data_IF_317658138659
#
_entry.id   IF_317658138659
#
_cell.length_a   1.000
_cell.length_b   1.000
_cell.length_c   1.000
_cell.angle_alpha   90.00
_cell.angle_beta   90.00
_cell.angle_gamma   90.00
#
_symmetry.space_group_name_H-M   'P 1'
#
loop_
_entity.id
_entity.type
_entity.pdbx_description
1 polymer ?
#
# COMPACT_ATOMS: atom_id res chain seq x y z
N UNK A 1 -18.45 -2.50 11.83
CA UNK A 1 -19.58 -2.56 10.77
C UNK A 1 -18.55 -2.83 9.55
N UNK A 2 -17.72 -3.88 9.26
CA UNK A 2 -16.95 -4.04 8.19
C UNK A 2 -16.75 -5.40 7.64
N UNK A 3 -18.48 -6.03 8.22
CA UNK A 3 -18.29 -7.96 7.97
C UNK A 3 -19.09 -8.21 6.22
N UNK A 4 -19.60 -7.08 5.53
CA UNK A 4 -21.26 -7.22 4.72
C UNK A 4 -20.21 -6.91 3.51
N UNK A 5 -19.57 -6.55 2.83
CA UNK A 5 -18.48 -6.53 1.64
C UNK A 5 -18.13 -7.50 1.21
N UNK A 6 -18.58 -8.77 1.65
CA UNK A 6 -17.64 -10.30 1.13
C UNK A 6 -18.20 -11.35 -0.09
N UNK A 7 -18.76 -10.49 -0.90
CA UNK A 7 -19.36 -11.39 -2.09
C UNK A 7 -19.07 -10.60 -3.30
N UNK A 8 -17.67 -10.97 -3.69
CA UNK A 8 -17.37 -11.43 -5.18
C UNK A 8 -16.03 -10.77 -5.15
N UNK A 9 -15.29 -12.41 -5.18
CA UNK A 9 -13.76 -12.56 -5.69
C UNK A 9 -13.47 -11.70 -6.61
N UNK A 10 -12.32 -10.54 -4.94
CA UNK A 10 -11.09 -10.27 -4.84
C UNK A 10 -10.16 -11.01 -4.27
N UNK A 11 -10.40 -12.52 -4.11
CA UNK A 11 -9.77 -13.03 -3.60
C UNK A 11 -8.21 -13.75 -3.57
N UNK A 12 -7.01 -13.02 -3.48
CA UNK A 12 -6.20 -13.54 -3.76
C UNK A 12 -5.09 -13.79 -2.78
N UNK A 13 -4.15 -14.36 -2.62
CA UNK A 13 -3.60 -14.43 -1.18
C UNK A 13 -2.52 -13.46 -0.72
N UNK A 14 -2.12 -12.60 -1.66
CA UNK A 14 -1.87 -11.18 -1.58
C UNK A 14 -3.03 -10.04 -0.99
N UNK A 15 -4.11 -10.37 -0.92
CA UNK A 15 -4.93 -9.68 -0.16
C UNK A 15 -5.21 -10.47 1.05
N UNK A 16 -5.89 -11.11 1.10
CA UNK A 16 -5.80 -12.15 2.05
C UNK A 16 -4.96 -12.07 3.48
N UNK A 17 -3.38 -12.03 2.82
CA UNK A 17 -1.84 -11.55 3.93
C UNK A 17 -2.05 -10.14 4.17
N UNK A 18 -2.83 -8.71 3.19
CA UNK A 18 -3.10 -7.91 3.51
C UNK A 18 -3.92 -6.95 4.72
N UNK A 19 -5.00 -7.90 4.53
CA UNK A 19 -6.14 -7.85 5.71
C UNK A 19 -5.77 -8.51 6.75
N UNK A 20 -4.72 -9.83 6.84
CA UNK A 20 -4.28 -10.39 8.10
C UNK A 20 -3.23 -9.20 8.45
N UNK A 21 -2.43 -8.79 7.75
CA UNK A 21 -1.21 -7.98 8.10
C UNK A 21 -2.06 -6.79 8.66
N UNK A 22 -2.46 -6.05 8.06
CA UNK A 22 -3.47 -4.68 8.48
C UNK A 22 -3.97 -4.63 9.92
N UNK A 23 -4.76 -5.77 10.19
CA UNK A 23 -5.30 -6.08 11.49
C UNK A 23 -4.88 -6.19 12.55
N UNK A 24 -2.92 -6.27 12.31
CA UNK A 24 -2.43 -6.56 13.44
C UNK A 24 -1.68 -5.47 14.26
N UNK A 25 -1.83 -5.05 15.70
CA UNK A 25 -1.60 -3.99 16.37
C UNK A 25 -0.40 -3.63 15.96
N UNK A 26 -0.81 -1.79 15.33
CA UNK A 26 0.51 -1.14 14.98
C UNK A 26 0.71 -0.59 13.93
N UNK A 27 0.29 -2.00 13.31
CA UNK A 27 0.67 -2.02 11.61
C UNK A 27 -0.28 -0.81 10.98
N UNK A 28 -1.75 -0.51 10.94
CA UNK A 28 -2.08 0.35 10.20
C UNK A 28 -1.73 1.89 10.81
N UNK A 29 -1.30 2.12 12.04
CA UNK A 29 -0.92 3.53 12.02
C UNK A 29 0.89 3.50 11.52
N UNK A 30 1.47 2.76 11.53
CA UNK A 30 2.88 2.98 10.73
C UNK A 30 2.85 2.73 9.31
N UNK A 31 1.59 2.13 8.58
CA UNK A 31 1.07 2.43 7.45
C UNK A 31 0.81 3.49 6.78
N UNK A 32 -0.23 4.24 7.81
CA UNK A 32 -0.48 5.78 7.63
C UNK A 32 0.62 7.02 7.60
N UNK A 33 0.91 6.57 8.57
CA UNK A 33 2.34 7.45 9.16
C UNK A 33 3.40 7.27 7.80
N UNK A 34 3.99 6.38 7.09
CA UNK A 34 4.51 5.33 5.69
C UNK A 34 3.98 6.73 4.59
N UNK A 35 2.63 6.50 4.54
CA UNK A 35 1.74 6.84 3.56
C UNK A 35 2.10 8.38 3.65
N UNK A 36 1.72 9.26 4.52
CA UNK A 36 1.17 10.68 5.13
C UNK A 36 2.41 11.20 5.05
N UNK A 37 3.32 10.91 5.85
CA UNK A 37 4.93 11.67 6.09
C UNK A 37 5.89 10.87 5.08
N UNK A 38 5.89 10.53 4.91
CA UNK A 38 6.95 9.20 3.88
C UNK A 38 6.79 9.10 2.33
N UNK A 39 5.15 9.60 2.26
CA UNK A 39 4.85 9.39 0.57
C UNK A 39 5.05 8.10 -0.14
N UNK A 40 5.24 7.31 1.01
CA UNK A 40 5.31 5.74 0.43
C UNK A 40 3.54 4.97 -0.39
N UNK A 41 3.85 3.96 -1.14
CA UNK A 41 2.69 3.35 -1.68
C UNK A 41 2.66 2.25 -0.45
N UNK A 42 1.14 2.11 -0.01
CA UNK A 42 0.71 1.30 0.79
C UNK A 42 0.64 -0.11 0.23
N UNK A 43 0.06 -0.57 -0.91
CA UNK A 43 0.01 -1.84 -1.14
C UNK A 43 1.43 -2.20 -2.14
N UNK A 44 2.20 -1.25 -2.62
CA UNK A 44 3.92 -1.55 -2.63
C UNK A 44 4.55 -2.11 -1.51
N UNK A 45 4.39 -1.45 -0.12
CA UNK A 45 4.60 -2.03 1.00
C UNK A 45 4.30 -3.22 1.94
N UNK A 46 3.15 -3.51 1.60
CA UNK A 46 2.21 -4.56 2.03
C UNK A 46 2.89 -6.07 0.66
N UNK A 47 3.06 -5.45 -0.62
CA UNK A 47 3.27 -6.48 -1.47
C UNK A 47 5.15 -6.44 -1.51
N UNK A 48 5.57 -5.67 -1.23
CA UNK A 48 6.95 -6.19 -0.26
C UNK A 48 7.55 -6.98 0.55
N UNK A 49 6.47 -6.90 1.85
CA UNK A 49 6.25 -8.08 2.74
C UNK A 49 5.84 -9.30 2.81
N UNK A 50 4.78 -9.17 1.80
CA UNK A 50 4.64 -10.56 1.54
C UNK A 50 5.25 -11.58 0.57
N UNK A 51 5.54 -10.77 -0.06
CA UNK A 51 7.28 -11.61 -1.09
C UNK A 51 8.03 -11.87 -0.09
N UNK A 52 8.51 -11.17 0.91
CA UNK A 52 9.38 -11.70 1.91
C UNK A 52 8.82 -12.87 2.64
N UNK A 53 8.00 -12.84 3.32
CA UNK A 53 7.38 -14.14 3.66
C UNK A 53 7.15 -15.04 2.75
N UNK A 54 6.77 -15.19 1.21
CA UNK A 54 7.18 -16.27 0.92
C UNK A 54 8.49 -16.18 0.27
N UNK A 55 9.52 -15.77 0.73
CA UNK A 55 11.11 -15.89 0.85
C UNK A 55 11.53 -15.58 -0.77
N UNK A 56 10.62 -14.50 -1.49
CA UNK A 56 10.90 -14.13 -3.24
C UNK A 56 11.23 -12.39 -2.33
N UNK A 57 12.38 -12.04 -3.60
CA UNK A 57 13.07 -10.80 -3.61
C UNK A 57 11.71 -10.35 -4.21
N UNK A 58 11.53 -8.24 -3.89
CA UNK A 58 10.75 -7.72 -5.14
C UNK A 58 11.52 -7.41 -6.24
N UNK A 59 10.58 -7.95 -7.37
CA UNK A 59 11.27 -7.96 -8.74
C UNK A 59 12.11 -6.12 -9.16
N UNK A 60 13.34 -6.10 -9.48
CA UNK A 60 13.45 -4.76 -9.98
C UNK A 60 12.82 -4.56 -10.96
N UNK A 61 12.14 -4.94 -12.05
CA UNK A 61 11.44 -4.64 -13.38
C UNK A 61 10.22 -4.10 -12.83
N UNK A 62 9.68 -4.02 -11.15
CA UNK A 62 8.33 -3.17 -10.29
C UNK A 62 7.92 -1.98 -11.66
N UNK A 63 8.64 -1.66 -11.29
CA UNK A 63 8.19 0.11 -12.83
C UNK A 63 7.63 -0.59 -13.81
N UNK A 64 7.69 -2.03 -14.45
CA UNK A 64 6.93 -2.32 -15.69
C UNK A 64 5.75 -3.11 -15.00
N UNK A 65 4.79 -2.56 -13.82
CA UNK A 65 3.18 -3.01 -13.26
C UNK A 65 3.02 -2.12 -13.88
N UNK A 66 2.74 -1.45 -14.82
CA UNK A 66 2.47 0.03 -15.46
C UNK A 66 0.88 -0.31 -15.27
N UNK A 67 -0.05 -1.23 -15.51
CA UNK A 67 -1.53 -1.23 -15.28
C UNK A 67 -2.01 -0.97 -13.59
N UNK A 68 -1.06 -1.42 -12.62
CA UNK A 68 -1.19 -0.80 -11.38
C UNK A 68 -1.09 0.70 -11.47
N UNK A 69 0.31 1.07 -11.68
CA UNK A 69 0.39 2.13 -11.70
C UNK A 69 -0.82 3.22 -12.50
N UNK A 70 -0.99 2.79 -13.65
CA UNK A 70 -2.22 3.50 -14.62
C UNK A 70 -2.96 3.92 -13.56
N UNK A 71 -3.65 3.10 -13.18
CA UNK A 71 -4.59 2.43 -11.79
C UNK A 71 -4.64 3.49 -10.53
N UNK A 72 -3.73 3.47 -10.13
CA UNK A 72 -3.28 4.12 -8.91
C UNK A 72 -3.58 5.74 -9.09
N UNK A 73 -2.48 5.98 -9.78
CA UNK A 73 -2.61 7.82 -10.15
C UNK A 73 -4.13 8.08 -10.72
N UNK A 74 -4.82 7.33 -11.35
CA UNK A 74 -6.48 7.51 -12.23
C UNK A 74 -7.16 7.46 -11.51
N UNK A 75 -7.11 6.78 -10.35
CA UNK A 75 -8.27 6.05 -9.53
C UNK A 75 -7.94 6.03 -7.92
N UNK A 76 -6.87 5.52 -7.89
CA UNK A 76 -6.84 5.11 -6.10
C UNK A 76 -6.49 6.98 -5.61
N UNK A 77 -5.29 7.50 -6.65
CA UNK A 77 -4.60 9.32 -5.99
C UNK A 77 -6.00 10.10 -5.59
N UNK A 78 -6.68 10.07 -7.00
CA UNK A 78 -8.26 10.81 -6.95
C UNK A 78 -9.52 10.55 -5.83
N UNK A 79 -9.52 9.44 -5.97
CA UNK A 79 -9.98 9.36 -4.35
C UNK A 79 -9.91 9.68 -3.39
N UNK A 80 -8.22 9.13 -2.75
CA UNK A 80 -7.87 9.65 -1.63
C UNK A 80 -7.98 10.74 -1.41
N UNK A 81 -7.54 11.97 -2.62
CA UNK A 81 -7.31 13.38 -2.58
C UNK A 81 -9.11 14.07 -2.36
N UNK A 82 -10.17 13.39 -2.80
CA UNK A 82 -11.23 13.79 -2.73
C UNK A 82 -11.85 14.03 -1.06
N UNK A 83 -11.09 12.14 -1.10
CA UNK A 83 -11.57 12.10 0.82
C UNK A 83 -10.96 12.91 1.93
N UNK A 84 -9.24 13.19 1.55
CA UNK A 84 -8.78 14.12 2.67
C UNK A 84 -9.47 15.71 2.34
N UNK A 85 -9.67 16.06 1.38
CA UNK A 85 -10.41 17.31 1.22
C UNK A 85 -12.24 17.35 2.13
N UNK A 86 -12.15 16.40 2.61
CA UNK A 86 -13.73 16.38 4.07
C UNK A 86 -12.93 15.72 5.07
N UNK A 87 -11.47 16.20 5.38
CA UNK A 87 -11.05 15.77 6.59
C UNK A 87 -11.31 16.91 8.04
N UNK A 88 -11.96 18.37 7.57
CA UNK A 88 -12.11 19.00 8.10
C UNK A 88 -13.32 19.10 9.23
N UNK A 89 -12.82 19.19 10.49
CA UNK A 89 -13.85 19.48 11.86
C UNK A 89 -14.57 20.69 11.98
N UNK A 90 -15.58 20.71 12.39
CA UNK A 90 -16.83 19.62 12.46
C UNK A 90 -17.11 19.64 11.46
N UNK A 91 -17.64 18.20 10.21
CA UNK A 91 -18.37 17.47 9.39
C UNK A 91 -20.06 17.92 9.22
N UNK A 92 -20.12 18.56 8.29
CA UNK A 92 -22.28 18.05 8.41
C UNK A 92 -22.17 17.13 7.81
N UNK A 93 -23.40 16.99 8.37
CA UNK A 93 -24.02 15.56 8.27
C UNK A 93 -23.46 14.79 6.73
N UNK A 94 -23.79 15.35 5.57
CA UNK A 94 -23.91 15.15 4.34
C UNK A 94 -22.25 14.96 4.11
N UNK A 95 -21.56 15.47 4.31
CA UNK A 95 -20.55 15.40 4.19
C UNK A 95 -19.42 14.45 5.32
N UNK A 96 -19.86 13.99 6.13
CA UNK A 96 -20.01 13.14 6.94
C UNK A 96 -19.95 11.48 6.05
N UNK A 97 -21.15 11.54 5.63
CA UNK A 97 -21.55 10.57 4.12
C UNK A 97 -21.43 9.86 3.47
N UNK A 98 -20.77 11.21 2.61
CA UNK A 98 -20.05 11.35 1.84
C UNK A 98 -18.28 11.04 1.74
N UNK A 99 -17.61 11.60 2.85
CA UNK A 99 -16.31 10.92 3.27
C UNK A 99 -16.51 9.50 3.58
N UNK A 100 -17.57 8.98 4.14
CA UNK A 100 -17.38 7.19 4.32
C UNK A 100 -17.68 6.47 2.82
N UNK A 101 -18.71 7.20 1.89
CA UNK A 101 -18.66 6.31 0.88
C UNK A 101 -16.93 6.59 -0.51
N UNK A 102 -16.74 7.64 -0.10
CA UNK A 102 -14.92 7.73 -0.84
C UNK A 102 -14.02 6.59 0.26
N UNK A 103 -14.31 6.54 1.06
CA UNK A 103 -13.53 5.69 2.04
C UNK A 103 -13.73 3.86 1.33
N UNK A 104 -15.08 4.10 0.99
CA UNK A 104 -15.48 2.59 0.59
C UNK A 104 -15.47 2.38 -0.55
N UNK A 105 -15.23 3.30 -1.58
CA UNK A 105 -15.24 3.21 -3.36
C UNK A 105 -13.15 2.84 -3.09
N UNK A 106 -12.28 3.74 -2.15
CA UNK A 106 -11.05 4.06 -2.26
C UNK A 106 -10.33 2.37 -1.53
N UNK A 107 -11.11 1.63 -0.83
CA UNK A 107 -11.02 -0.14 -0.60
C UNK A 107 -11.43 -0.94 -1.24
N UNK A 108 -12.23 -0.54 -2.36
CA UNK A 108 -12.17 -0.84 -3.75
C UNK A 108 -11.46 -1.14 -4.41
N UNK A 109 -11.06 0.58 -4.59
CA UNK A 109 -9.78 0.39 -5.77
C UNK A 109 -8.68 0.05 -5.15
N UNK A 110 -8.67 -0.14 -3.94
CA UNK A 110 -7.18 -0.89 -3.33
C UNK A 110 -7.39 -2.13 -3.59
N UNK A 111 -8.29 -3.05 -3.35
CA UNK A 111 -8.05 -4.04 -3.64
C UNK A 111 -8.20 -4.47 -5.11
N UNK A 112 -8.76 -3.67 -6.32
CA UNK A 112 -8.31 -4.03 -7.76
C UNK A 112 -6.94 -3.49 -7.93
N UNK A 113 -6.37 -2.39 -7.30
CA UNK A 113 -4.18 -2.21 -7.15
C UNK A 113 -3.89 -3.61 -6.78
N UNK A 114 -4.51 -4.31 -5.71
CA UNK A 114 -3.39 -5.26 -5.28
C UNK A 114 -3.71 -6.57 -6.21
N UNK A 115 -4.72 -6.99 -7.01
CA UNK A 115 -5.31 -8.00 -8.20
C UNK A 115 -4.08 -7.14 -8.95
N UNK A 116 -4.04 -6.42 -9.53
CA UNK A 116 -3.46 -6.08 -11.10
C UNK A 116 -1.68 -6.36 -10.30
N UNK A 117 -1.40 -5.76 -9.47
CA UNK A 117 -0.10 -5.90 -9.10
C UNK A 117 0.09 -7.79 -8.74
N UNK A 118 -0.92 -8.55 -8.29
CA UNK A 118 -0.60 -9.81 -8.08
C UNK A 118 -0.78 -10.40 -9.41
N UNK A 119 -1.33 -10.21 -10.40
CA UNK A 119 -1.58 -10.49 -11.68
C UNK A 119 -0.63 -10.51 -12.60
N UNK A 120 0.21 -9.26 -12.34
CA UNK A 120 1.50 -8.91 -13.30
C UNK A 120 2.79 -9.79 -12.21
N UNK A 121 2.71 -10.19 -11.20
CA UNK A 121 3.74 -10.79 -10.13
C UNK A 121 3.78 -12.40 -10.54
N UNK A 122 2.91 -12.91 -10.92
CA UNK A 122 2.69 -13.98 -11.45
C UNK A 122 3.08 -14.45 -12.97
N UNK A 123 3.26 -13.25 -13.26
CA UNK A 123 4.23 -13.45 -14.76
C UNK A 123 5.65 -13.26 -14.94
N UNK A 124 5.93 -13.12 -13.61
CA UNK A 124 7.21 -12.49 -13.30
C UNK A 124 8.60 -13.94 -12.97
N UNK A 125 9.36 -14.16 -13.42
CA UNK A 125 10.05 -14.99 -12.64
C UNK A 125 10.81 -14.51 -11.17
N UNK A 126 10.32 -14.77 -10.25
CA UNK A 126 10.68 -14.26 -8.72
C UNK A 126 12.01 -15.17 -8.29
N UNK A 127 12.84 -13.87 -8.04
CA UNK A 127 13.82 -14.49 -7.71
C UNK A 127 13.63 -14.98 -5.68
N UNK A 128 14.04 -16.39 -5.69
CA UNK A 128 14.14 -16.98 -3.92
C UNK A 128 14.89 -16.30 -3.33
N UNK A 129 14.98 -15.84 -2.27
CA UNK A 129 15.73 -15.30 -1.06
C UNK A 129 15.38 -15.43 0.45
N UNK A 130 15.94 -16.68 1.52
CA UNK A 130 15.54 -16.35 2.56
C UNK A 130 15.61 -14.81 3.34
N UNK A 131 14.77 -14.73 4.71
CA UNK A 131 14.94 -13.20 5.15
C UNK A 131 14.96 -12.13 4.41
N UNK A 132 14.08 -12.13 3.00
CA UNK A 132 14.15 -10.79 2.24
C UNK A 132 13.48 -9.68 2.63
N UNK A 133 12.36 -9.97 3.85
CA UNK A 133 11.37 -8.88 4.01
C UNK A 133 12.74 -7.75 4.30
N UNK A 134 13.57 -7.12 4.62
CA UNK A 134 14.14 -5.79 5.02
C UNK A 134 14.88 -5.58 3.47
N UNK A 135 15.11 -6.60 3.06
CA UNK A 135 15.51 -6.09 1.30
C UNK A 135 14.72 -5.72 0.83
N UNK A 136 13.74 -6.15 0.35
CA UNK A 136 12.58 -5.96 -0.48
C UNK A 136 12.04 -4.65 -0.22
N UNK A 137 12.01 -3.86 1.48
CA UNK A 137 11.70 -2.80 1.72
C UNK A 137 12.82 -1.47 1.66
N UNK A 138 14.18 -2.20 1.63
CA UNK A 138 14.83 -1.42 0.33
C UNK A 138 15.06 -1.04 -0.59
N UNK A 139 14.62 -1.73 -1.17
CA UNK A 139 14.61 -2.12 -2.68
C UNK A 139 13.54 -1.23 -3.31
N UNK A 140 12.28 -1.38 -2.65
CA UNK A 140 11.02 -0.38 -2.66
C UNK A 140 11.48 1.47 -2.21
N UNK A 141 12.30 1.08 -1.38
CA UNK A 141 12.75 2.94 -0.65
C UNK A 141 13.35 3.19 -1.73
N UNK A 142 14.22 2.32 -2.94
CA UNK A 142 15.52 3.21 -4.12
C UNK A 142 14.24 3.53 -5.34
N UNK A 143 13.40 2.17 -5.32
CA UNK A 143 12.85 2.69 -6.87
C UNK A 143 11.83 3.79 -6.73
N UNK A 144 11.24 4.04 -5.53
CA UNK A 144 10.66 5.37 -5.35
C UNK A 144 11.53 6.56 -4.89
N UNK A 145 12.54 6.41 -4.57
CA UNK A 145 13.24 7.98 -4.74
C UNK A 145 13.76 7.87 -6.44
N UNK A 146 13.88 7.41 -7.00
CA UNK A 146 14.03 7.45 -8.63
C UNK A 146 13.37 8.45 -9.05
N UNK A 147 12.04 7.71 -8.40
CA UNK A 147 10.72 8.58 -9.06
C UNK A 147 10.27 9.99 -8.77
N UNK A 148 10.80 10.18 -7.53
CA UNK A 148 10.32 11.61 -7.00
C UNK A 148 11.17 12.68 -6.66
N UNK A 149 11.14 13.76 -7.78
CA UNK A 149 11.78 14.61 -7.90
C UNK A 149 11.36 15.91 -7.22
N UNK A 150 10.91 15.52 -6.21
CA UNK A 150 10.03 16.48 -5.26
C UNK A 150 9.38 16.30 -3.48
N UNK A 151 10.04 15.38 -3.11
CA UNK A 151 9.80 14.98 -1.89
C UNK A 151 10.57 15.79 -1.09
N UNK A 152 9.97 16.37 0.26
CA UNK A 152 11.03 17.52 0.92
C UNK A 152 11.91 16.56 2.05
N UNK A 153 12.91 16.95 1.67
CA UNK A 153 13.95 16.37 2.91
C UNK A 153 13.34 15.51 4.58
N UNK A 154 12.54 16.43 4.86
CA UNK A 154 12.06 16.15 6.09
C UNK A 154 11.22 14.29 5.91
N UNK A 155 10.57 14.71 4.45
CA UNK A 155 9.50 12.96 4.41
C UNK A 155 10.43 12.17 4.24
N UNK A 156 11.73 12.63 3.60
CA UNK A 156 12.64 11.46 3.32
C UNK A 156 13.39 10.90 4.84
N UNK A 157 13.49 11.69 5.85
CA UNK A 157 14.12 11.19 6.87
C UNK A 157 13.32 10.32 7.76
N UNK A 158 12.35 10.66 7.96
CA UNK A 158 11.01 9.74 8.86
C UNK A 158 10.97 8.22 7.80
N UNK A 159 11.38 8.32 6.67
CA UNK A 159 11.55 6.90 5.96
C UNK A 159 12.09 5.43 6.45
N UNK A 160 13.60 5.87 7.22
CA UNK A 160 14.12 4.89 7.47
C UNK A 160 13.36 4.18 9.12
N UNK A 161 13.49 5.07 10.01
CA UNK A 161 13.09 4.31 11.18
C UNK A 161 11.18 4.12 10.98
N UNK A 162 10.39 4.21 9.82
CA UNK A 162 9.19 4.05 9.99
C UNK A 162 9.49 2.73 9.06
N UNK A 163 9.79 2.16 8.26
CA UNK A 163 10.44 1.11 7.30
C UNK A 163 10.91 0.10 8.59
N UNK A 164 11.92 0.52 9.47
CA UNK A 164 12.11 -0.57 10.34
C UNK A 164 10.91 -0.75 11.63
N UNK A 165 9.91 0.08 12.07
CA UNK A 165 9.16 -0.57 12.89
C UNK A 165 8.35 -1.69 12.24
N UNK A 166 7.98 -1.10 10.81
CA UNK A 166 6.93 -1.53 10.13
C UNK A 166 7.67 -3.15 9.77
N UNK A 167 9.21 -3.29 9.31
CA UNK A 167 9.57 -4.82 9.38
C UNK A 167 9.36 -5.48 11.22
N UNK A 168 9.57 -4.86 12.20
CA UNK A 168 9.46 -5.08 13.34
C UNK A 168 8.42 -5.70 13.71
N UNK A 169 7.43 -5.08 13.29
CA UNK A 169 5.21 -5.55 13.08
C UNK A 169 5.30 -6.92 12.06
N UNK A 170 6.54 -7.21 11.34
CA UNK A 170 6.20 -7.99 10.23
C UNK A 170 6.65 -9.41 10.93
N UNK A 171 7.35 -9.64 11.75
CA UNK A 171 7.96 -10.83 12.41
C UNK A 171 6.60 -11.47 12.94
#
# INVERSE_FOLDING_TARGET
>A
MAAQFATESGDNPLWEFALTFYARPGVQQTLLSLQNDAGMDVLLLLTALWLGKQQCLLPDSLAEAGDYFRWREQVILPIRQARSHLNAEPLRSQQAVLRKQLLQSELQAEQEGIRLIFTWLQQQALTEQADCSAVNLTLLQNITMADNGSVTAQKKEARGPLLQQLLLLAK
#
